data_IF_934998133253
#
_entry.id   IF_934998133253
#
_cell.length_a   1.000
_cell.length_b   1.000
_cell.length_c   1.000
_cell.angle_alpha   90.00
_cell.angle_beta   90.00
_cell.angle_gamma   90.00
#
_symmetry.space_group_name_H-M   'P 1'
#
loop_
_entity.id
_entity.type
_entity.pdbx_description
1 polymer ?
#
# COMPACT_ATOMS: atom_id res chain seq x y z
N UNK A 1 -7.03 12.64 7.60
CA UNK A 1 -5.89 11.80 8.31
C UNK A 1 -6.20 10.21 8.11
N UNK A 2 -5.02 9.69 7.39
CA UNK A 2 -4.94 8.22 7.54
C UNK A 2 -5.81 7.08 8.28
N UNK A 3 -6.46 6.46 8.05
CA UNK A 3 -7.48 5.51 8.55
C UNK A 3 -6.54 4.63 9.30
N UNK A 4 -5.30 4.02 9.23
CA UNK A 4 -4.24 3.14 9.68
C UNK A 4 -4.22 3.67 10.86
N UNK A 5 -3.89 4.56 11.72
CA UNK A 5 -3.85 5.26 13.09
C UNK A 5 -4.55 4.66 14.01
N UNK A 6 -6.26 4.75 13.61
CA UNK A 6 -6.95 4.25 14.48
C UNK A 6 -6.79 2.73 14.81
N UNK A 7 -6.29 1.70 13.84
CA UNK A 7 -6.36 0.61 14.07
C UNK A 7 -5.01 0.17 14.51
N UNK A 8 -3.39 1.19 14.37
CA UNK A 8 -2.29 0.59 15.08
C UNK A 8 -2.43 1.36 16.55
N UNK A 9 -3.54 2.16 16.86
CA UNK A 9 -3.78 2.05 18.30
C UNK A 9 -4.51 1.27 18.97
N UNK A 10 -5.46 0.68 18.38
CA UNK A 10 -6.31 -0.32 19.44
C UNK A 10 -5.12 -1.75 19.52
N UNK A 11 -4.73 -1.92 18.14
CA UNK A 11 -3.66 -2.96 18.39
C UNK A 11 -2.66 -2.78 19.44
N UNK A 12 -2.01 -1.22 19.70
CA UNK A 12 -1.25 -0.90 20.62
C UNK A 12 -2.15 -1.90 21.98
N UNK A 13 -3.05 -1.01 22.49
CA UNK A 13 -4.03 -1.01 23.56
C UNK A 13 -3.42 -2.51 23.74
N UNK A 14 -4.49 -3.33 22.28
CA UNK A 14 -4.21 -4.83 22.97
C UNK A 14 -2.68 -5.94 23.12
N UNK A 15 -2.33 -5.74 22.01
CA UNK A 15 -0.52 -5.81 22.68
C UNK A 15 -0.19 -5.55 23.92
N UNK A 16 -0.73 -4.42 24.83
CA UNK A 16 0.03 -3.95 26.35
C UNK A 16 -1.47 -4.60 27.22
N UNK A 17 -2.58 -5.30 26.82
CA UNK A 17 -3.60 -6.05 27.50
C UNK A 17 -4.26 -5.11 27.98
N UNK A 18 -4.64 -3.65 27.39
CA UNK A 18 -5.21 -2.87 27.78
C UNK A 18 -6.29 -2.68 27.12
N UNK A 19 -7.24 -3.31 26.14
CA UNK A 19 -8.07 -3.20 25.98
C UNK A 19 -9.30 -4.25 26.00
N UNK A 20 -10.51 -3.96 26.17
CA UNK A 20 -10.89 -3.16 26.60
C UNK A 20 -10.26 -2.38 28.11
N UNK A 21 -10.13 -1.05 28.41
CA UNK A 21 -9.21 -0.53 29.41
C UNK A 21 -8.91 0.70 29.21
N UNK A 22 -7.52 0.74 30.38
CA UNK A 22 -7.00 2.00 29.78
C UNK A 22 -5.28 1.87 29.72
N UNK A 23 -4.95 3.20 28.51
CA UNK A 23 -3.23 3.32 28.47
C UNK A 23 -3.07 4.16 28.78
N UNK A 24 -1.75 4.83 29.71
CA UNK A 24 -0.61 5.99 29.36
C UNK A 24 -0.63 6.17 27.76
N UNK A 25 -0.48 7.57 27.88
CA UNK A 25 -0.05 7.74 26.33
C UNK A 25 1.41 8.21 26.31
N UNK A 26 2.47 7.28 27.27
CA UNK A 26 3.61 6.97 27.46
C UNK A 26 3.52 5.76 26.65
N UNK A 27 2.71 4.66 27.15
CA UNK A 27 2.58 2.63 26.97
C UNK A 27 2.46 3.28 25.59
N UNK A 28 0.98 3.85 24.66
CA UNK A 28 0.91 3.96 24.00
C UNK A 28 1.90 4.62 22.45
N UNK A 29 2.13 5.63 22.48
CA UNK A 29 2.95 6.28 22.71
C UNK A 29 4.59 5.13 21.76
N UNK A 30 4.93 4.31 22.79
CA UNK A 30 6.09 3.31 22.80
C UNK A 30 5.51 2.36 21.87
N UNK A 31 4.29 1.51 22.31
CA UNK A 31 4.13 0.15 21.36
C UNK A 31 3.54 1.04 20.10
N UNK A 32 2.87 1.90 19.80
CA UNK A 32 2.46 2.20 18.38
C UNK A 32 3.89 2.40 17.80
N UNK A 33 4.66 3.01 18.32
CA UNK A 33 6.19 3.46 17.69
C UNK A 33 6.82 1.91 17.31
N UNK A 34 6.74 1.41 17.81
CA UNK A 34 6.91 -0.16 17.68
C UNK A 34 6.81 -1.13 17.02
N UNK A 35 4.58 -1.24 16.63
CA UNK A 35 4.49 -1.62 15.53
C UNK A 35 4.31 -1.13 14.37
N UNK A 36 4.53 0.06 14.60
CA UNK A 36 4.75 1.11 13.16
C UNK A 36 6.26 0.68 12.32
N UNK A 37 7.21 0.93 13.80
CA UNK A 37 8.68 0.20 13.02
C UNK A 37 8.88 -1.02 12.09
N UNK A 38 7.82 -1.86 12.39
CA UNK A 38 8.22 -3.50 12.25
C UNK A 38 7.94 -3.35 10.70
N UNK A 39 7.20 -2.36 10.11
CA UNK A 39 6.80 -2.08 8.71
C UNK A 39 7.48 -1.38 7.54
N UNK A 40 7.77 -1.73 7.07
CA UNK A 40 8.48 -0.30 6.00
C UNK A 40 7.59 0.80 5.62
N UNK A 41 6.41 -0.22 4.82
CA UNK A 41 5.02 0.54 4.48
C UNK A 41 4.34 1.50 5.33
N UNK A 42 4.18 0.70 6.25
CA UNK A 42 3.82 2.16 7.89
C UNK A 42 5.05 2.83 8.14
N UNK A 43 6.12 2.70 8.28
CA UNK A 43 7.23 3.50 8.70
C UNK A 43 7.42 4.58 7.42
N UNK A 44 6.88 4.32 6.29
CA UNK A 44 7.04 5.62 5.48
C UNK A 44 5.69 6.18 5.40
N UNK A 45 4.53 5.60 5.49
CA UNK A 45 3.24 5.91 6.00
C UNK A 45 3.18 7.35 6.92
N UNK A 46 3.44 7.11 8.23
CA UNK A 46 3.90 7.72 9.35
C UNK A 46 4.82 8.66 9.17
N UNK A 47 6.81 8.59 8.36
CA UNK A 47 6.74 10.08 8.10
C UNK A 47 7.15 10.62 8.92
N UNK A 48 7.00 11.94 8.59
CA UNK A 48 7.70 12.74 9.74
C UNK A 48 7.34 12.78 11.37
N UNK A 49 6.39 12.07 11.48
CA UNK A 49 5.58 11.69 13.15
C UNK A 49 6.50 10.50 13.69
N UNK A 50 7.50 10.25 13.07
CA UNK A 50 8.53 9.15 13.84
C UNK A 50 9.60 9.95 14.27
N UNK A 51 9.44 10.94 13.83
CA UNK A 51 10.91 11.61 14.38
C UNK A 51 11.05 12.04 15.80
N UNK A 52 10.86 11.69 16.41
CA UNK A 52 10.53 12.03 18.06
C UNK A 52 9.21 11.73 19.00
N UNK A 53 9.48 11.40 19.70
CA UNK A 53 8.25 10.87 20.33
C UNK A 53 7.07 11.69 21.20
N UNK A 54 7.61 13.13 21.14
CA UNK A 54 6.82 14.45 21.39
C UNK A 54 6.37 14.48 20.48
N UNK A 55 6.34 14.40 19.24
CA UNK A 55 5.78 14.45 17.64
C UNK A 55 5.14 13.65 17.59
N UNK A 56 4.93 12.26 18.14
CA UNK A 56 4.24 10.42 17.67
C UNK A 56 2.91 11.45 18.62
N UNK A 57 3.31 11.38 20.03
CA UNK A 57 2.59 11.77 20.90
C UNK A 57 1.83 12.99 20.43
N UNK A 58 2.00 14.17 20.28
CA UNK A 58 1.27 14.97 19.20
C UNK A 58 0.17 14.67 18.60
N UNK A 59 0.92 13.97 17.32
CA UNK A 59 -0.13 13.33 16.52
C UNK A 59 -0.89 12.40 17.07
N UNK A 60 -1.03 11.61 17.76
CA UNK A 60 -1.72 10.57 18.38
C UNK A 60 -2.86 11.51 19.28
N UNK A 61 -2.44 12.18 20.31
CA UNK A 61 -3.47 13.25 20.76
C UNK A 61 -4.54 13.94 20.01
N UNK A 62 -3.81 14.70 18.76
CA UNK A 62 -4.55 15.18 18.06
C UNK A 62 -5.76 14.48 17.03
N UNK A 63 -5.04 13.12 16.69
CA UNK A 63 -6.00 11.81 16.31
C UNK A 63 -5.33 10.79 16.34
N UNK A 64 -5.68 9.70 16.39
CA UNK A 64 -6.54 9.62 16.76
C UNK A 64 -8.06 9.79 18.04
N UNK A 65 -6.73 9.79 18.88
CA UNK A 65 -7.52 9.85 19.73
C UNK A 65 -8.62 11.24 20.45
N UNK A 66 -8.57 12.66 20.21
CA UNK A 66 -9.48 13.64 19.83
C UNK A 66 -10.60 13.11 19.20
N UNK A 67 -10.45 12.46 17.84
CA UNK A 67 -11.52 12.39 17.54
C UNK A 67 -12.30 11.33 17.85
N UNK A 68 -11.54 10.00 18.75
CA UNK A 68 -12.55 9.53 19.34
C UNK A 68 -13.76 9.72 20.43
N UNK A 69 -12.92 10.38 21.20
CA UNK A 69 -13.31 10.99 22.86
C UNK A 69 -14.47 12.16 21.54
N UNK A 70 -14.45 12.25 20.80
CA UNK A 70 -15.31 13.63 20.27
C UNK A 70 -16.86 12.99 20.07
N UNK A 71 -16.80 11.53 19.31
CA UNK A 71 -17.92 10.43 18.55
C UNK A 71 -18.01 10.46 17.40
N UNK A 72 -16.61 11.02 16.77
CA UNK A 72 -16.61 11.41 15.35
C UNK A 72 -16.44 10.13 14.45
N UNK A 73 -17.61 9.14 13.75
CA UNK A 73 -17.09 8.32 13.10
C UNK A 73 -18.23 7.08 13.90
N UNK A 74 -19.03 7.56 14.92
CA UNK A 74 -19.74 6.50 15.80
C UNK A 74 -21.19 7.12 16.06
N UNK A 75 -21.70 7.68 15.07
CA UNK A 75 -22.84 8.61 15.35
C UNK A 75 -23.40 9.55 16.22
N UNK A 76 -22.35 10.08 16.87
CA UNK A 76 -22.02 10.74 18.17
C UNK A 76 -22.02 10.01 19.45
N UNK A 77 -21.91 8.91 19.45
CA UNK A 77 -21.41 7.83 20.55
C UNK A 77 -20.01 8.02 20.88
N UNK A 78 -19.22 8.12 22.16
CA UNK A 78 -17.69 8.73 21.88
C UNK A 78 -18.06 7.13 23.37
N UNK A 79 -16.85 6.08 22.70
CA UNK A 79 -16.47 5.25 23.70
C UNK A 79 -15.04 5.11 23.72
N UNK A 80 -14.45 6.11 23.64
CA UNK A 80 -13.36 6.61 24.19
C UNK A 80 -13.63 7.97 25.44
N UNK A 81 -12.32 7.69 26.33
CA UNK A 81 -11.85 9.02 26.74
C UNK A 81 -10.58 9.16 27.14
N UNK A 82 -10.68 10.62 27.05
CA UNK A 82 -9.18 11.06 27.16
C UNK A 82 -8.83 11.60 28.80
N UNK A 83 -8.10 12.00 29.41
CA UNK A 83 -7.75 12.61 30.40
C UNK A 83 -6.47 12.32 31.17
N UNK A 84 -6.16 13.66 31.46
CA UNK A 84 -4.64 13.41 31.99
C UNK A 84 -3.19 12.59 31.71
N UNK A 85 -2.93 12.32 30.21
CA UNK A 85 -2.52 11.41 29.87
C UNK A 85 -3.26 9.72 29.78
N UNK A 86 -4.03 9.71 30.19
CA UNK A 86 -4.68 8.28 30.23
C UNK A 86 -5.84 7.87 29.22
N UNK A 87 -5.99 7.18 28.46
CA UNK A 87 -6.86 6.70 27.30
C UNK A 87 -7.31 5.76 27.61
N UNK A 88 -9.14 5.79 27.61
CA UNK A 88 -9.61 4.73 28.69
C UNK A 88 -10.61 4.45 27.63
N UNK A 89 -10.85 3.21 27.35
CA UNK A 89 -12.31 2.90 26.67
C UNK A 89 -13.81 2.84 27.58
N UNK A 90 -14.71 3.19 26.92
CA UNK A 90 -16.02 3.57 27.65
C UNK A 90 -17.18 2.65 26.62
N UNK A 91 -18.17 2.10 27.43
CA UNK A 91 -19.52 1.60 27.16
C UNK A 91 -19.29 0.01 26.77
N UNK A 92 -17.98 -0.24 26.49
CA UNK A 92 -17.80 -1.55 26.26
C UNK A 92 -18.33 -2.48 27.37
N UNK A 93 -18.84 -3.81 26.93
CA UNK A 93 -19.72 -4.85 27.92
C UNK A 93 -19.35 -6.20 27.34
N UNK A 94 -19.32 -7.28 28.25
CA UNK A 94 -18.85 -8.62 27.78
C UNK A 94 -17.17 -9.09 28.30
N UNK A 95 -16.72 -10.21 27.83
CA UNK A 95 -15.86 -10.65 28.02
C UNK A 95 -14.63 -10.04 27.47
N UNK A 96 -13.21 -9.41 28.01
CA UNK A 96 -12.12 -8.72 27.75
C UNK A 96 -11.09 -9.63 26.45
N UNK A 97 -11.22 -11.01 26.56
CA UNK A 97 -10.34 -12.11 25.96
C UNK A 97 -11.04 -11.63 24.63
N UNK A 98 -12.94 -12.07 24.30
CA UNK A 98 -13.10 -11.83 23.35
C UNK A 98 -13.43 -10.57 22.24
N UNK A 99 -13.11 -9.92 23.06
CA UNK A 99 -13.58 -8.30 22.68
C UNK A 99 -11.99 -8.25 22.13
N UNK A 100 -10.84 -8.35 22.75
CA UNK A 100 -9.95 -8.37 22.20
C UNK A 100 -9.45 -9.11 20.54
N UNK A 101 -9.59 -10.32 20.78
CA UNK A 101 -9.07 -11.51 19.97
C UNK A 101 -10.33 -11.09 18.63
N UNK A 102 -11.47 -10.03 18.57
CA UNK A 102 -12.18 -10.30 17.39
C UNK A 102 -11.61 -8.19 17.23
N UNK A 103 -11.51 -7.86 18.07
CA UNK A 103 -11.02 -6.10 17.71
C UNK A 103 -9.51 -6.73 16.68
N UNK A 104 -8.65 -7.48 17.28
CA UNK A 104 -8.00 -7.61 16.80
C UNK A 104 -7.71 -8.23 15.46
N UNK A 105 -8.43 -9.37 15.09
CA UNK A 105 -8.59 -10.18 14.03
C UNK A 105 -9.30 -8.98 12.64
N UNK A 106 -10.33 -8.20 13.41
CA UNK A 106 -11.10 -6.82 12.45
C UNK A 106 -9.86 -5.58 12.35
N UNK A 107 -9.09 -5.24 12.94
CA UNK A 107 -7.93 -4.62 12.95
C UNK A 107 -6.83 -4.93 12.08
N UNK A 108 -6.58 -6.50 12.12
CA UNK A 108 -5.41 -6.60 10.81
C UNK A 108 -5.83 -7.14 9.62
N UNK A 109 -7.08 -7.42 9.50
CA UNK A 109 -7.96 -7.22 8.08
C UNK A 109 -8.24 -5.83 7.17
N UNK A 110 -8.64 -4.90 8.48
CA UNK A 110 -8.71 -3.43 7.72
C UNK A 110 -7.22 -3.07 7.68
N UNK A 111 -6.36 -3.26 8.45
CA UNK A 111 -4.81 -2.70 8.25
C UNK A 111 -4.71 -3.15 6.72
N UNK A 112 -4.44 -4.70 6.92
CA UNK A 112 -4.16 -5.33 5.30
C UNK A 112 -4.68 -5.04 4.36
N UNK A 113 -6.26 -4.76 4.41
CA UNK A 113 -7.20 -3.97 2.90
C UNK A 113 -6.74 -2.63 3.01
N UNK A 114 -6.52 -1.63 4.04
CA UNK A 114 -6.08 -0.36 3.90
C UNK A 114 -4.35 -0.40 3.01
N UNK A 115 -3.81 -1.19 3.94
CA UNK A 115 -2.01 -1.37 2.74
C UNK A 115 -2.17 -1.98 1.37
N UNK A 116 -3.07 -2.47 1.38
CA UNK A 116 -3.19 -3.05 -0.17
C UNK A 116 -3.34 -2.14 -1.16
N UNK A 117 -4.33 -1.18 -0.69
CA UNK A 117 -4.50 0.01 -1.37
C UNK A 117 -3.52 1.20 -1.45
N UNK A 118 -2.91 1.18 -0.40
CA UNK A 118 -1.93 2.32 -0.82
C UNK A 118 -0.56 1.94 -1.13
N UNK A 119 -0.27 0.28 -1.12
CA UNK A 119 0.71 -0.25 -1.60
C UNK A 119 -0.02 -0.26 -2.89
N UNK A 120 0.49 0.61 -4.03
CA UNK A 120 0.45 0.41 -5.31
C UNK A 120 1.03 -1.22 -5.44
N UNK A 121 0.39 -1.99 -5.90
CA UNK A 121 0.72 -3.46 -5.94
C UNK A 121 1.30 -3.51 -7.34
N UNK A 122 1.56 -3.09 -7.95
CA UNK A 122 1.97 -2.52 -9.43
C UNK A 122 1.55 -1.05 -9.77
N UNK A 123 2.22 -0.70 -11.31
CA UNK A 123 2.04 0.66 -12.09
C UNK A 123 1.49 0.38 -13.37
N UNK A 124 1.18 1.17 -14.21
CA UNK A 124 0.74 1.11 -15.29
C UNK A 124 1.56 1.74 -16.35
N UNK A 125 1.67 1.33 -17.53
CA UNK A 125 2.25 1.87 -18.63
C UNK A 125 1.75 1.81 -19.62
N UNK A 126 1.51 2.79 -19.84
CA UNK A 126 0.61 2.87 -21.95
C UNK A 126 1.64 2.21 -22.66
N UNK A 127 1.11 1.37 -23.58
CA UNK A 127 1.95 0.70 -24.72
C UNK A 127 1.75 1.83 -25.84
N UNK A 128 3.07 2.66 -26.38
CA UNK A 128 3.13 3.43 -27.50
C UNK A 128 4.13 2.65 -28.26
N UNK A 129 4.47 3.53 -29.52
CA UNK A 129 5.03 3.56 -30.41
C UNK A 129 6.41 4.13 -30.64
N UNK A 130 7.68 3.66 -31.00
CA UNK A 130 8.76 4.58 -31.33
C UNK A 130 8.62 4.87 -33.21
N UNK A 131 8.15 4.88 -33.65
CA UNK A 131 7.81 4.29 -35.08
C UNK A 131 8.48 3.21 -35.99
N UNK A 132 8.96 2.15 -35.22
CA UNK A 132 8.85 0.83 -35.76
C UNK A 132 8.58 -0.21 -35.12
N UNK A 133 8.37 -0.17 -33.33
CA UNK A 133 8.22 -0.81 -32.51
C UNK A 133 7.28 -0.34 -30.98
N UNK A 134 6.22 -1.63 -31.32
CA UNK A 134 5.50 -1.01 -29.90
C UNK A 134 6.69 -1.24 -28.41
N UNK A 135 6.33 -0.10 -27.64
CA UNK A 135 7.03 0.09 -26.15
C UNK A 135 6.30 0.19 -24.83
N UNK A 136 6.63 0.53 -23.86
CA UNK A 136 5.82 1.12 -23.01
C UNK A 136 6.61 2.28 -22.50
N UNK A 137 5.89 3.13 -22.52
CA UNK A 137 6.24 4.77 -22.85
C UNK A 137 5.39 5.68 -22.25
N UNK A 138 5.16 6.62 -21.35
CA UNK A 138 6.16 6.53 -20.23
C UNK A 138 6.20 6.18 -19.41
N UNK A 139 6.94 5.78 -18.68
CA UNK A 139 7.55 5.23 -17.32
C UNK A 139 6.60 6.43 -15.73
N UNK A 140 6.42 7.39 -16.01
CA UNK A 140 5.95 8.59 -15.42
C UNK A 140 6.30 8.05 -13.65
N UNK A 141 7.72 7.89 -13.75
CA UNK A 141 8.20 7.84 -11.99
C UNK A 141 8.42 8.49 -10.85
N UNK A 142 7.98 9.71 -11.22
CA UNK A 142 7.38 11.44 -10.60
C UNK A 142 5.82 11.23 -10.22
N UNK A 143 5.13 10.26 -10.86
CA UNK A 143 3.56 10.08 -11.07
C UNK A 143 3.16 9.05 -10.13
N UNK A 144 4.12 8.06 -10.17
CA UNK A 144 3.73 6.42 -9.88
C UNK A 144 4.96 5.72 -8.83
N UNK A 145 4.54 5.02 -8.04
CA UNK A 145 5.67 4.23 -6.85
C UNK A 145 5.72 2.85 -7.63
N UNK A 146 6.86 2.40 -7.43
CA UNK A 146 7.03 0.99 -7.53
C UNK A 146 8.09 0.61 -8.91
N UNK A 147 8.16 1.42 -9.61
CA UNK A 147 8.90 1.62 -11.09
C UNK A 147 10.46 0.77 -10.85
N UNK A 148 10.89 -0.36 -11.20
CA UNK A 148 12.19 -1.10 -11.42
C UNK A 148 12.79 0.37 -12.34
N UNK A 149 14.45 0.10 -12.00
CA UNK A 149 15.61 0.45 -13.00
C UNK A 149 16.24 -0.57 -13.40
N UNK A 150 16.87 -0.55 -13.95
CA UNK A 150 17.71 -1.34 -14.72
C UNK A 150 16.78 -2.84 -15.80
N UNK A 151 17.69 -4.03 -15.66
CA UNK A 151 17.02 -5.38 -15.79
C UNK A 151 16.23 -6.02 -14.27
N UNK A 152 15.15 -6.11 -15.03
CA UNK A 152 14.09 -7.18 -14.24
C UNK A 152 13.72 -8.21 -14.48
N UNK A 153 13.23 -9.01 -14.10
CA UNK A 153 12.55 -10.43 -14.53
C UNK A 153 11.40 -10.16 -14.22
N UNK A 154 10.58 -10.33 -15.30
CA UNK A 154 8.84 -10.27 -15.30
C UNK A 154 8.08 -11.34 -16.13
N UNK A 155 7.36 -12.38 -15.14
CA UNK A 155 6.29 -13.01 -15.89
C UNK A 155 5.22 -12.32 -17.04
N UNK A 156 4.99 -13.00 -17.98
CA UNK A 156 4.10 -12.39 -19.30
C UNK A 156 3.79 -13.80 -19.37
N UNK A 157 2.02 -14.29 -19.33
CA UNK A 157 1.68 -15.34 -19.40
C UNK A 157 2.23 -16.60 -18.72
N UNK A 158 2.37 -16.41 -17.85
CA UNK A 158 3.20 -17.57 -16.96
C UNK A 158 4.43 -17.66 -17.27
N UNK A 159 4.87 -17.17 -18.82
CA UNK A 159 7.03 -16.88 -19.21
C UNK A 159 7.77 -15.86 -18.63
N UNK A 160 8.93 -16.53 -18.01
CA UNK A 160 9.76 -15.68 -17.38
C UNK A 160 10.26 -14.60 -18.64
N UNK A 161 10.26 -12.92 -18.59
CA UNK A 161 11.45 -12.66 -19.70
C UNK A 161 11.99 -11.75 -18.63
N UNK A 162 13.09 -11.39 -18.86
CA UNK A 162 14.30 -9.92 -18.50
C UNK A 162 13.73 -8.68 -19.47
N UNK A 163 13.32 -7.65 -18.87
CA UNK A 163 12.61 -6.52 -19.12
C UNK A 163 13.44 -5.42 -18.97
N UNK A 164 14.29 -4.51 -19.94
CA UNK A 164 15.35 -3.63 -19.43
C UNK A 164 14.36 -2.33 -19.10
N UNK A 165 13.95 -1.96 -18.18
CA UNK A 165 14.03 -0.43 -17.49
C UNK A 165 15.10 0.54 -17.63
N UNK A 166 14.64 1.10 -18.49
CA UNK A 166 15.72 2.85 -18.67
C UNK A 166 14.75 3.91 -17.90
N UNK A 167 15.31 5.00 -17.73
CA UNK A 167 14.81 5.83 -17.40
C UNK A 167 13.48 6.84 -17.29
N UNK A 168 13.32 5.95 -18.95
CA UNK A 168 11.78 6.66 -19.28
C UNK A 168 10.80 5.60 -20.07
N UNK A 169 11.32 4.48 -20.12
CA UNK A 169 10.61 3.19 -20.76
C UNK A 169 11.21 2.11 -20.62
N UNK A 170 10.40 1.29 -21.35
CA UNK A 170 10.62 0.24 -21.39
C UNK A 170 10.68 -0.12 -22.74
N UNK A 171 12.37 -0.89 -23.12
CA UNK A 171 12.15 -0.48 -25.11
C UNK A 171 12.53 -2.30 -25.05
N UNK A 172 13.06 -2.82 -24.16
CA UNK A 172 14.34 -4.18 -24.58
C UNK A 172 13.44 -5.22 -23.86
N UNK A 173 13.04 -6.60 -24.18
CA UNK A 173 12.24 -7.55 -23.27
C UNK A 173 13.51 -8.68 -24.09
N UNK A 174 13.84 -9.74 -23.09
CA UNK A 174 14.68 -10.68 -23.56
C UNK A 174 14.62 -11.93 -23.14
N UNK A 175 13.95 -13.30 -23.71
CA UNK A 175 14.52 -14.49 -22.93
C UNK A 175 15.22 -14.91 -22.33
N UNK A 176 15.52 -15.72 -21.31
CA UNK A 176 16.38 -16.05 -20.66
C UNK A 176 17.54 -16.82 -21.44
N UNK A 177 18.82 -16.02 -21.16
CA UNK A 177 20.08 -16.31 -22.38
C UNK A 177 19.89 -15.85 -23.53
N UNK A 178 19.14 -15.50 -24.02
CA UNK A 178 19.02 -14.52 -25.50
C UNK A 178 19.47 -13.39 -25.36
N UNK A 179 19.79 -12.70 -26.31
CA UNK A 179 20.45 -11.07 -26.21
C UNK A 179 18.84 -10.54 -27.34
N UNK A 180 18.19 -11.29 -28.14
CA UNK A 180 17.07 -10.93 -29.17
C UNK A 180 16.21 -10.17 -28.33
N UNK A 181 15.25 -9.08 -28.57
CA UNK A 181 14.79 -8.29 -28.22
C UNK A 181 13.46 -9.14 -28.95
N UNK A 182 12.37 -8.87 -27.74
CA UNK A 182 11.00 -9.69 -27.63
C UNK A 182 9.99 -9.09 -27.49
N UNK A 183 10.46 -7.85 -26.92
CA UNK A 183 9.40 -6.82 -26.49
C UNK A 183 8.14 -6.32 -27.40
N UNK A 184 8.56 -6.37 -28.39
CA UNK A 184 7.47 -6.04 -29.68
C UNK A 184 6.56 -7.03 -29.93
N UNK A 185 7.09 -8.11 -29.71
CA UNK A 185 6.03 -9.78 -30.58
C UNK A 185 5.15 -9.59 -28.69
N UNK A 186 5.83 -9.64 -27.92
CA UNK A 186 4.81 -9.68 -26.35
C UNK A 186 3.59 -8.81 -26.77
N UNK A 187 3.61 -7.16 -27.23
CA UNK A 187 2.97 -6.77 -27.03
C UNK A 187 2.19 -6.55 -28.26
N UNK A 188 2.45 -7.05 -29.32
CA UNK A 188 2.01 -7.30 -30.07
C UNK A 188 0.77 -8.90 -30.04
N UNK A 189 1.39 -9.75 -29.20
CA UNK A 189 0.40 -10.97 -29.25
C UNK A 189 -0.79 -10.62 -28.06
N UNK A 190 -0.30 -9.26 -27.01
CA UNK A 190 -1.49 -8.88 -26.15
C UNK A 190 -2.49 -7.63 -26.80
N UNK A 191 -1.85 -6.96 -27.89
CA UNK A 191 -2.89 -6.08 -28.84
C UNK A 191 -3.25 -6.52 -29.91
N UNK A 192 -2.73 -7.19 -30.54
CA UNK A 192 -2.56 -7.23 -32.26
C UNK A 192 -1.65 -6.70 -33.01
N UNK A 193 -1.43 -6.54 -34.10
CA UNK A 193 -0.34 -5.27 -34.96
C UNK A 193 -0.50 -4.19 -34.85
N UNK A 194 -1.62 -3.90 -34.51
CA UNK A 194 -1.89 -2.07 -33.91
C UNK A 194 -1.17 -1.74 -32.61
N UNK A 195 -0.33 -2.87 -31.24
CA UNK A 195 -0.06 -2.12 -30.37
C UNK A 195 0.38 -0.90 -29.88
N UNK A 196 -0.02 -0.10 -29.11
CA UNK A 196 0.91 1.28 -29.06
C UNK A 196 0.23 2.25 -30.68
N UNK A 197 0.20 1.44 -31.78
CA UNK A 197 -0.39 2.97 -32.93
C UNK A 197 -1.51 4.07 -32.12
N UNK A 198 -1.35 4.81 -33.03
CA UNK A 198 -1.96 6.30 -32.45
C UNK A 198 -3.26 6.04 -32.76
N UNK A 199 -4.12 6.63 -31.88
CA UNK A 199 -5.40 6.70 -31.55
C UNK A 199 -5.74 5.34 -30.68
N UNK A 200 -4.85 4.59 -30.29
CA UNK A 200 -4.96 3.31 -29.35
C UNK A 200 -4.77 3.89 -27.81
N UNK A 201 -5.37 3.44 -26.68
CA UNK A 201 -5.30 3.43 -25.64
C UNK A 201 -5.05 2.23 -24.47
N UNK A 202 -4.13 1.33 -25.40
CA UNK A 202 -3.28 0.06 -24.90
C UNK A 202 -2.45 0.49 -23.47
N UNK A 203 -2.76 -0.26 -22.75
CA UNK A 203 -1.96 -0.22 -21.54
C UNK A 203 -1.71 -1.44 -21.00
N UNK A 204 -0.29 -1.52 -20.46
CA UNK A 204 -0.04 -2.80 -19.42
C UNK A 204 0.13 -2.39 -17.66
N UNK A 205 -0.54 -3.58 -17.05
CA UNK A 205 -0.30 -3.46 -15.68
C UNK A 205 0.40 -4.16 -15.00
N UNK A 206 1.49 -3.74 -14.37
CA UNK A 206 2.44 -4.82 -13.78
C UNK A 206 2.17 -4.48 -12.31
N UNK A 207 2.10 -5.77 -11.86
CA UNK A 207 1.86 -6.36 -10.60
C UNK A 207 2.74 -7.43 -9.54
N UNK A 208 3.33 -7.01 -8.45
CA UNK A 208 3.77 -8.01 -7.87
C UNK A 208 2.82 -9.07 -7.82
N UNK A 209 3.52 -10.77 -7.72
CA UNK A 209 2.42 -11.72 -7.62
C UNK A 209 3.10 -12.08 -5.93
N UNK A 210 2.59 -13.24 -5.31
CA UNK A 210 2.85 -13.92 -3.72
C UNK A 210 3.99 -14.47 -3.42
N UNK A 211 5.03 -14.44 -4.40
CA UNK A 211 6.42 -14.34 -4.22
C UNK A 211 7.32 -12.99 -4.71
N UNK A 212 6.93 -12.12 -5.23
CA UNK A 212 6.91 -10.74 -5.14
C UNK A 212 8.09 -10.48 -6.56
N UNK A 213 7.47 -11.65 -7.70
CA UNK A 213 7.84 -11.40 -9.08
C UNK A 213 7.10 -10.41 -9.85
N UNK A 214 7.19 -9.40 -10.58
CA UNK A 214 6.55 -8.74 -11.36
C UNK A 214 5.97 -9.42 -12.77
N UNK A 215 4.67 -9.43 -12.81
CA UNK A 215 3.74 -10.10 -13.57
C UNK A 215 3.50 -8.94 -14.27
N UNK A 216 3.05 -9.09 -15.48
CA UNK A 216 2.91 -8.04 -16.20
C UNK A 216 1.26 -8.62 -17.31
N UNK A 217 0.38 -7.65 -17.15
CA UNK A 217 -1.00 -8.07 -18.25
C UNK A 217 -1.48 -6.99 -18.86
N UNK A 218 -2.15 -7.37 -19.71
CA UNK A 218 -3.05 -6.62 -20.39
C UNK A 218 -4.57 -5.57 -19.81
N UNK A 219 -4.00 -4.27 -19.26
CA UNK A 219 -5.14 -3.73 -18.65
C UNK A 219 -6.20 -3.68 -19.56
N UNK A 220 -7.63 -4.32 -19.73
CA UNK A 220 -8.39 -4.19 -20.43
C UNK A 220 -9.18 -2.67 -19.37
N UNK A 221 -9.79 -1.92 -20.12
CA UNK A 221 -10.25 -0.49 -19.84
C UNK A 221 -11.10 -0.94 -18.85
N UNK A 222 -10.72 -0.23 -17.65
CA UNK A 222 -11.47 -0.18 -16.39
C UNK A 222 -11.27 1.60 -16.41
N UNK A 223 -12.21 2.50 -16.24
CA UNK A 223 -13.09 3.50 -16.12
C UNK A 223 -11.95 4.29 -15.68
N UNK A 224 -11.82 5.57 -16.03
CA UNK A 224 -11.14 6.67 -15.29
C UNK A 224 -12.09 7.46 -13.86
N UNK A 225 -11.52 7.17 -13.12
CA UNK A 225 -11.76 7.61 -12.05
C UNK A 225 -10.31 8.60 -11.14
#
# INVERSE_FOLDING_TARGET
>A
MEKFYKMVVLQAMITNDSFPGEISIEQLTQTFRRLVERSAVLREIAGSHLKSDKALRKMLEANPIDAWCGGKGTGGKSYFEYRDGLLRTTGFTGDKEILSKLTRELTDWRLADHLDKKIPRGFVVKVNNNGSNPILFPLNRDKQRGVPQGEVEVLVDGQSYQFRFVKIAVNVATEPGSKKNVLPEILKRMFGETAGASGTNHHVQFEKDGDGKLVMTAKVGGQND
#
